data_IF_303582007437
#
_entry.id   IF_303582007437
#
_cell.length_a   1.000
_cell.length_b   1.000
_cell.length_c   1.000
_cell.angle_alpha   90.00
_cell.angle_beta   90.00
_cell.angle_gamma   90.00
#
_symmetry.space_group_name_H-M   'P 1'
#
loop_
_entity.id
_entity.type
_entity.pdbx_description
1 polymer ?
#
# COMPACT_ATOMS: atom_id res chain seq x y z
N UNK A 1 4.97 -34.78 -32.51
CA UNK A 1 4.25 -33.37 -32.15
C UNK A 1 4.40 -33.30 -30.67
N UNK A 2 5.15 -31.91 -30.85
CA UNK A 2 5.05 -30.50 -29.73
C UNK A 2 4.19 -29.77 -29.67
N UNK A 3 3.14 -30.09 -28.30
CA UNK A 3 2.70 -29.18 -27.74
C UNK A 3 3.32 -28.23 -26.70
N UNK A 4 3.22 -26.98 -27.34
CA UNK A 4 3.71 -26.00 -26.53
C UNK A 4 2.92 -25.44 -26.20
N UNK A 5 2.53 -25.19 -24.86
CA UNK A 5 2.02 -24.51 -24.20
C UNK A 5 2.47 -23.58 -23.54
N UNK A 6 1.75 -22.41 -24.20
CA UNK A 6 2.05 -20.88 -23.47
C UNK A 6 1.73 -20.82 -22.13
N UNK A 7 2.77 -20.27 -21.45
CA UNK A 7 2.56 -19.79 -20.35
C UNK A 7 1.81 -18.26 -19.95
N UNK A 8 0.61 -18.21 -20.13
CA UNK A 8 0.13 -17.12 -19.93
C UNK A 8 0.70 -16.47 -18.26
N UNK A 9 1.04 -15.36 -18.19
CA UNK A 9 0.96 -14.54 -16.81
C UNK A 9 -0.22 -14.82 -16.35
N UNK A 10 -0.70 -14.69 -14.88
CA UNK A 10 -1.54 -13.73 -14.14
C UNK A 10 -2.30 -12.45 -14.77
N UNK A 11 -2.98 -12.37 -15.47
CA UNK A 11 -3.23 -11.09 -15.96
C UNK A 11 -3.79 -9.89 -15.05
N UNK A 12 -4.14 -10.51 -13.75
CA UNK A 12 -4.72 -10.35 -13.12
C UNK A 12 -4.16 -9.90 -11.47
N UNK A 13 -4.37 -8.47 -10.77
CA UNK A 13 -3.12 -8.22 -9.82
C UNK A 13 -3.81 -9.42 -8.59
N UNK A 14 -3.06 -9.27 -7.36
CA UNK A 14 -3.60 -10.16 -6.16
C UNK A 14 -4.70 -9.32 -5.66
N UNK A 15 -5.59 -10.08 -5.34
CA UNK A 15 -6.92 -9.26 -4.53
C UNK A 15 -6.97 -8.47 -3.58
N UNK A 16 -6.06 -8.45 -2.84
CA UNK A 16 -5.50 -7.91 -1.83
C UNK A 16 -4.79 -6.22 -2.28
N UNK A 17 -4.13 -6.41 -3.17
CA UNK A 17 -3.50 -5.46 -4.04
C UNK A 17 -4.46 -4.70 -4.93
N UNK A 18 -5.28 -5.21 -5.49
CA UNK A 18 -6.32 -4.20 -5.89
C UNK A 18 -7.16 -3.48 -4.66
N UNK A 19 -7.21 -3.92 -3.49
CA UNK A 19 -7.97 -3.34 -2.64
C UNK A 19 -7.45 -2.33 -2.30
N UNK A 20 -5.97 -2.48 -1.68
CA UNK A 20 -4.96 -1.50 -1.49
C UNK A 20 -5.25 -0.22 -2.50
N UNK A 21 -4.87 -0.40 -3.78
CA UNK A 21 -5.00 0.39 -5.06
C UNK A 21 -6.25 1.49 -4.77
N UNK A 22 -7.23 0.71 -4.45
CA UNK A 22 -8.56 1.60 -4.49
C UNK A 22 -8.99 1.80 -3.38
N UNK A 23 -8.21 2.03 -1.83
CA UNK A 23 -8.30 2.69 -0.81
C UNK A 23 -7.30 4.13 -0.93
N UNK A 24 -5.83 3.68 -1.23
CA UNK A 24 -5.38 4.71 -1.57
C UNK A 24 -5.94 5.98 -2.52
N UNK A 25 -6.77 4.90 -4.03
CA UNK A 25 -7.30 5.83 -4.80
C UNK A 25 -8.68 7.44 -4.16
N UNK A 26 -8.71 6.60 -3.39
CA UNK A 26 -10.36 6.76 -2.39
C UNK A 26 -10.00 8.02 -1.45
N UNK A 27 -8.93 7.89 -0.71
CA UNK A 27 -7.80 9.05 0.10
C UNK A 27 -7.37 10.10 -0.81
N UNK A 28 -6.97 10.22 -1.86
CA UNK A 28 -6.69 11.19 -2.90
C UNK A 28 -7.61 12.05 -3.32
N UNK A 29 -9.20 11.04 -3.64
CA UNK A 29 -9.74 12.30 -4.61
C UNK A 29 -10.51 12.62 -3.21
N UNK A 30 -10.24 12.23 -1.85
CA UNK A 30 -11.16 12.81 -0.81
C UNK A 30 -10.20 14.57 -0.50
N UNK A 31 -8.76 14.27 -0.73
CA UNK A 31 -8.25 15.39 -0.59
C UNK A 31 -8.59 16.36 -1.68
N UNK A 32 -9.08 16.35 -2.92
CA UNK A 32 -9.34 17.46 -3.89
C UNK A 32 -10.63 17.91 -3.79
N UNK A 33 -11.38 16.65 -3.20
CA UNK A 33 -13.25 17.15 -2.95
C UNK A 33 -13.03 17.62 -1.62
N UNK A 34 -12.60 19.01 -1.28
CA UNK A 34 -12.87 20.65 0.11
C UNK A 34 -14.45 20.15 0.04
N UNK A 35 -14.69 20.13 1.63
CA UNK A 35 -15.68 20.50 2.25
C UNK A 35 -16.56 18.92 2.74
N UNK A 36 -16.43 18.24 2.49
CA UNK A 36 -17.52 16.93 2.76
C UNK A 36 -17.40 15.62 4.03
N UNK A 37 -15.69 15.19 3.79
CA UNK A 37 -15.81 14.47 4.83
C UNK A 37 -15.00 14.92 6.41
N UNK A 38 -15.28 14.18 7.14
CA UNK A 38 -14.84 14.85 8.23
C UNK A 38 -13.82 14.31 9.10
N UNK A 39 -12.75 15.16 9.58
CA UNK A 39 -11.50 14.56 10.30
C UNK A 39 -11.52 12.88 10.07
N UNK A 40 -12.51 12.30 11.23
CA UNK A 40 -13.13 10.79 11.82
C UNK A 40 -12.71 10.12 10.62
N UNK A 41 -13.92 10.61 9.67
CA UNK A 41 -14.07 9.63 8.30
C UNK A 41 -12.41 9.42 7.40
N UNK A 42 -11.79 10.49 7.44
CA UNK A 42 -10.52 10.53 6.95
C UNK A 42 -9.64 9.67 7.87
N UNK A 43 -9.26 9.94 8.92
CA UNK A 43 -8.52 8.87 9.89
C UNK A 43 -9.03 6.93 10.03
N UNK A 44 -10.74 6.76 10.06
CA UNK A 44 -10.99 5.67 9.64
C UNK A 44 -10.46 5.05 8.45
N UNK A 45 -11.01 5.76 6.94
CA UNK A 45 -9.96 5.45 6.10
C UNK A 45 -8.54 5.09 6.29
N UNK A 46 -7.89 5.59 6.60
CA UNK A 46 -6.39 5.23 7.07
C UNK A 46 -6.34 4.32 7.71
N UNK A 47 -6.92 4.17 8.76
CA UNK A 47 -6.92 2.86 9.54
C UNK A 47 -7.37 1.31 8.70
N UNK A 48 -8.32 1.93 7.52
CA UNK A 48 -8.81 0.52 6.99
C UNK A 48 -7.96 0.12 5.84
N UNK A 49 -6.54 1.06 5.41
CA UNK A 49 -5.67 1.18 4.37
C UNK A 49 -4.68 0.62 4.88
N UNK A 50 -4.43 0.53 6.41
CA UNK A 50 -3.49 0.28 6.94
C UNK A 50 -3.23 -1.50 7.46
N UNK A 51 -4.36 -1.77 7.62
CA UNK A 51 -5.09 -2.94 8.07
C UNK A 51 -4.87 -3.93 6.84
N UNK A 52 -5.09 -3.53 5.52
CA UNK A 52 -5.53 -3.98 4.20
C UNK A 52 -3.70 -3.77 3.84
N UNK A 53 -2.63 -2.99 3.89
CA UNK A 53 -1.57 -2.96 3.59
C UNK A 53 -0.65 -3.98 4.52
N UNK A 54 -1.28 -4.14 5.48
CA UNK A 54 -0.12 -5.11 6.48
C UNK A 54 -0.92 -6.80 6.23
N UNK A 55 -2.32 -6.92 5.69
CA UNK A 55 -2.37 -8.31 5.13
C UNK A 55 -1.50 -8.54 3.81
N UNK A 56 -1.10 -7.32 2.83
CA UNK A 56 -0.57 -6.71 1.57
C UNK A 56 1.04 -7.95 1.70
N UNK A 57 1.19 -6.60 2.98
CA UNK A 57 2.77 -7.54 2.74
C UNK A 57 3.02 -8.52 3.48
N UNK A 58 2.35 -9.04 4.23
CA UNK A 58 2.52 -10.49 5.15
C UNK A 58 2.42 -11.49 3.75
N UNK A 59 2.12 -11.81 2.57
CA UNK A 59 1.67 -12.53 1.20
C UNK A 59 3.38 -13.04 1.38
N UNK A 60 3.01 -13.96 0.69
CA UNK A 60 4.54 -14.95 0.70
C UNK A 60 5.14 -14.40 -0.63
N UNK A 61 4.11 -13.58 -1.65
CA UNK A 61 4.60 -13.29 -2.62
C UNK A 61 5.12 -11.60 -3.26
N UNK A 62 4.54 -11.06 -1.79
CA UNK A 62 5.16 -9.66 -1.36
C UNK A 62 6.26 -9.64 -0.63
N UNK A 63 6.57 -10.29 0.45
CA UNK A 63 7.66 -10.53 1.01
C UNK A 63 8.83 -11.27 -0.27
N UNK A 64 8.82 -12.11 -0.92
CA UNK A 64 9.63 -12.64 -1.75
C UNK A 64 10.11 -11.51 -2.70
N UNK A 65 9.15 -10.42 -3.36
CA UNK A 65 9.03 -9.22 -3.82
C UNK A 65 10.47 -8.24 -2.73
N UNK A 66 10.20 -7.95 -1.68
CA UNK A 66 10.76 -7.23 -1.04
C UNK A 66 12.24 -7.58 -0.53
N UNK A 67 11.91 -8.80 -0.42
CA UNK A 67 13.73 -8.92 -0.02
C UNK A 67 14.43 -8.90 -1.34
N UNK A 68 13.83 -9.31 -2.70
CA UNK A 68 14.98 -8.94 -4.02
C UNK A 68 15.82 -7.73 -3.57
N UNK A 69 17.28 -7.97 -4.03
CA UNK A 69 17.98 -6.89 -3.77
C UNK A 69 18.02 -5.25 -4.95
N UNK A 70 17.05 -5.73 -5.87
CA UNK A 70 16.67 -4.66 -6.71
C UNK A 70 15.29 -3.77 -5.86
N UNK A 71 14.57 -4.53 -5.25
CA UNK A 71 13.67 -3.22 -4.71
C UNK A 71 14.63 -2.89 -3.18
N UNK A 72 15.15 -3.19 -2.83
CA UNK A 72 15.84 -2.79 -1.55
C UNK A 72 15.97 -1.12 -1.14
N UNK A 73 16.21 -0.49 -2.13
CA UNK A 73 16.52 0.79 -2.04
C UNK A 73 15.38 1.50 -2.08
N UNK A 74 14.01 1.00 -2.08
CA UNK A 74 12.20 1.73 -2.46
C UNK A 74 11.88 1.00 -0.95
N UNK A 75 12.55 0.01 -0.61
CA UNK A 75 12.06 -0.30 0.59
C UNK A 75 12.65 0.49 1.67
N UNK A 76 13.77 1.01 1.09
CA UNK A 76 14.57 1.95 2.39
C UNK A 76 13.93 3.22 2.56
N UNK A 77 13.60 3.77 0.81
CA UNK A 77 12.82 5.24 0.91
C UNK A 77 11.47 5.13 1.80
N UNK A 78 10.64 3.82 1.35
CA UNK A 78 9.61 3.75 2.37
C UNK A 78 9.92 3.57 3.97
N UNK A 79 10.70 3.36 4.28
CA UNK A 79 10.70 3.14 6.10
C UNK A 79 11.00 4.38 6.26
N UNK A 80 11.78 5.27 5.19
CA UNK A 80 12.76 6.75 5.81
C UNK A 80 11.19 7.48 5.60
N UNK A 81 10.43 7.49 5.01
CA UNK A 81 9.09 7.96 4.55
C UNK A 81 8.24 7.90 5.68
N UNK A 82 8.34 6.50 6.09
CA UNK A 82 7.45 6.07 7.64
C UNK A 82 7.74 6.44 9.00
N UNK A 83 9.07 7.01 8.73
CA UNK A 83 10.04 7.46 9.84
C UNK A 83 9.77 8.81 10.27
N UNK A 84 9.53 9.59 9.40
CA UNK A 84 8.77 11.03 9.04
C UNK A 84 7.55 11.25 9.33
N UNK A 85 6.93 10.35 9.16
CA UNK A 85 6.13 10.57 9.48
C UNK A 85 5.35 10.44 11.00
N UNK A 86 6.74 9.61 11.53
CA UNK A 86 6.00 9.18 13.15
C UNK A 86 6.85 10.26 13.96
N UNK A 87 7.98 11.08 14.05
CA UNK A 87 8.53 12.27 14.25
C UNK A 87 7.69 13.29 14.04
N UNK A 88 7.13 13.24 13.02
CA UNK A 88 5.92 14.62 12.94
C UNK A 88 4.84 13.83 14.15
N UNK A 89 4.05 12.88 14.67
CA UNK A 89 3.64 12.76 15.33
C UNK A 89 3.87 12.97 16.92
N UNK A 90 5.01 12.55 17.14
CA UNK A 90 5.90 12.55 18.58
C UNK A 90 6.25 14.36 18.49
N UNK A 91 6.21 15.33 18.06
CA UNK A 91 6.25 16.32 17.61
C UNK A 91 4.85 17.36 18.03
N UNK A 92 4.06 16.49 18.01
CA UNK A 92 2.26 17.34 17.66
C UNK A 92 2.38 16.98 19.23
N UNK A 93 2.98 16.04 19.99
CA UNK A 93 2.59 15.49 21.53
C UNK A 93 2.84 16.22 22.76
N UNK A 94 4.30 17.02 22.55
CA UNK A 94 4.21 17.92 23.32
C UNK A 94 3.39 19.56 22.90
#
# INVERSE_FOLDING_TARGET
SFHVRSKSFPSRPHPQAALVAEQLARLRSSEEASISSSICQRLDNLQDLHESLDKLIRLPVTQQALTQEHNKKSVEQLLDGSLRILDLCNISKD
#
